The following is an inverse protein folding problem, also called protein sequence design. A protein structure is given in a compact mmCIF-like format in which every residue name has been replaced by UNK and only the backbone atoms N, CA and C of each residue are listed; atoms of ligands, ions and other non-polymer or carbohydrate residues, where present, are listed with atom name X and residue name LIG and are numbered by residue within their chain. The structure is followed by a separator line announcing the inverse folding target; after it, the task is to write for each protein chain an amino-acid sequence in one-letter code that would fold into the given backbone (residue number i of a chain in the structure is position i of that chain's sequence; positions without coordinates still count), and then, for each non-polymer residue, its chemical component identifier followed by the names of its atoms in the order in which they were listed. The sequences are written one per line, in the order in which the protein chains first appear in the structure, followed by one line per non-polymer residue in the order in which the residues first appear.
data_IF_052707668871
#
_entry.id   IF_052707668871
#
_cell.length_a   1.000
_cell.length_b   1.000
_cell.length_c   1.000
_cell.angle_alpha   90.00
_cell.angle_beta   90.00
_cell.angle_gamma   90.00
#
_symmetry.space_group_name_H-M   'P 1'
#
loop_
_entity.id
_entity.type
_entity.pdbx_description
1 polymer ?
#
# COMPACT_ATOMS: atom_id res chain seq x y z
N UNK A 1 11.49 -13.28 -14.64
CA UNK A 1 12.23 -14.69 -15.67
C UNK A 1 11.76 -15.06 -17.13
N UNK A 2 10.76 -14.96 -17.09
CA UNK A 2 10.42 -14.84 -18.88
C UNK A 2 10.77 -14.20 -19.53
N UNK A 3 11.47 -12.53 -19.33
CA UNK A 3 12.11 -11.63 -19.95
C UNK A 3 13.20 -11.81 -20.36
N UNK A 4 14.26 -12.41 -19.15
CA UNK A 4 15.58 -12.91 -18.86
C UNK A 4 15.79 -13.64 -20.07
N UNK A 5 14.71 -14.65 -20.47
CA UNK A 5 15.09 -15.92 -21.50
C UNK A 5 14.35 -15.26 -23.08
N UNK A 6 13.88 -14.77 -22.91
CA UNK A 6 13.75 -13.79 -24.03
C UNK A 6 14.85 -13.12 -24.82
N UNK A 7 15.25 -12.56 -23.91
CA UNK A 7 16.84 -11.68 -23.95
C UNK A 7 18.39 -12.54 -24.34
N UNK A 8 17.78 -13.78 -23.54
CA UNK A 8 19.08 -14.81 -24.05
C UNK A 8 18.84 -15.53 -25.39
N UNK A 9 17.41 -15.56 -25.81
CA UNK A 9 16.92 -16.34 -27.01
C UNK A 9 17.49 -15.17 -28.21
N UNK A 10 17.18 -13.54 -27.99
CA UNK A 10 17.94 -12.85 -29.21
C UNK A 10 19.04 -12.52 -29.21
N UNK A 11 19.93 -13.14 -28.12
CA UNK A 11 21.69 -12.78 -28.13
C UNK A 11 22.06 -14.12 -28.97
N UNK A 12 21.46 -15.32 -28.95
CA UNK A 12 21.75 -16.58 -29.53
C UNK A 12 21.21 -16.43 -31.26
N UNK A 13 20.08 -15.74 -31.71
CA UNK A 13 19.91 -15.43 -33.30
C UNK A 13 21.07 -15.85 -34.06
N UNK A 14 21.21 -16.55 -35.01
CA UNK A 14 22.25 -16.60 -36.12
C UNK A 14 22.60 -15.18 -36.40
N UNK A 15 23.67 -15.11 -36.80
CA UNK A 15 23.97 -13.66 -37.27
C UNK A 15 24.78 -12.63 -35.88
N UNK A 16 23.73 -13.01 -34.83
CA UNK A 16 24.14 -12.55 -33.41
C UNK A 16 25.51 -12.87 -33.08
N UNK A 17 26.72 -11.98 -33.07
CA UNK A 17 27.92 -12.38 -31.90
C UNK A 17 28.17 -11.69 -30.90
N UNK A 18 26.86 -11.84 -30.16
CA UNK A 18 26.43 -11.54 -28.84
C UNK A 18 26.72 -13.19 -27.95
N UNK A 19 27.43 -13.73 -28.33
CA UNK A 19 27.64 -15.80 -27.34
C UNK A 19 27.90 -15.42 -26.07
N UNK A 20 28.98 -14.29 -25.89
CA UNK A 20 29.21 -14.12 -24.24
C UNK A 20 28.65 -13.59 -23.69
N UNK A 21 27.95 -12.37 -24.16
CA UNK A 21 26.99 -11.98 -23.23
C UNK A 21 26.02 -12.67 -22.82
N UNK A 22 25.10 -13.59 -23.66
CA UNK A 22 24.19 -14.74 -23.32
C UNK A 22 24.76 -15.66 -22.41
N UNK A 23 26.03 -15.89 -22.63
CA UNK A 23 26.76 -16.94 -21.50
C UNK A 23 26.74 -16.54 -20.29
N UNK A 24 27.09 -15.07 -20.63
CA UNK A 24 26.76 -14.46 -19.18
C UNK A 24 25.37 -14.47 -18.24
N UNK A 25 24.39 -13.84 -19.11
CA UNK A 25 22.70 -14.39 -18.47
C UNK A 25 22.62 -15.71 -18.29
N UNK A 26 23.18 -16.44 -18.96
CA UNK A 26 22.88 -18.02 -18.69
C UNK A 26 23.76 -18.39 -17.27
N UNK A 27 24.54 -18.17 -17.18
CA UNK A 27 25.63 -18.31 -15.80
C UNK A 27 24.65 -17.68 -14.65
N UNK A 28 23.95 -16.29 -14.47
CA UNK A 28 22.88 -15.55 -13.51
C UNK A 28 21.87 -16.65 -13.35
N UNK A 29 21.46 -17.11 -14.64
CA UNK A 29 19.70 -17.95 -14.40
C UNK A 29 20.35 -19.15 -13.93
N UNK A 30 21.47 -19.39 -14.24
CA UNK A 30 21.64 -20.72 -13.15
C UNK A 30 22.13 -20.53 -11.58
N UNK A 31 22.77 -19.52 -11.70
CA UNK A 31 23.24 -18.84 -10.28
C UNK A 31 22.36 -19.20 -9.16
N UNK A 32 21.01 -18.68 -9.63
CA UNK A 32 19.71 -18.08 -9.27
C UNK A 32 18.80 -20.02 -8.93
N UNK A 33 19.00 -20.46 -9.89
CA UNK A 33 18.45 -21.80 -10.01
C UNK A 33 19.38 -22.71 -8.49
N UNK A 34 20.20 -22.19 -8.57
CA UNK A 34 21.11 -23.05 -7.54
C UNK A 34 21.31 -22.42 -6.38
N UNK A 35 20.40 -21.19 -6.12
CA UNK A 35 20.18 -20.82 -4.56
C UNK A 35 19.18 -20.98 -4.16
N UNK A 36 18.13 -21.95 -4.56
CA UNK A 36 16.97 -22.72 -4.34
C UNK A 36 17.97 -24.09 -3.68
N UNK A 37 18.82 -24.76 -4.17
CA UNK A 37 19.15 -25.43 -3.34
C UNK A 37 20.83 -25.18 -2.50
N UNK A 38 21.08 -26.36 -1.81
CA UNK A 38 22.39 -25.53 -0.81
C UNK A 38 23.09 -26.47 -1.78
N UNK A 39 24.29 -25.57 -2.12
CA UNK A 39 25.68 -25.81 -3.10
C UNK A 39 25.61 -26.90 -4.30
N UNK A 40 25.52 -26.00 -5.30
CA UNK A 40 25.65 -26.30 -6.76
C UNK A 40 26.40 -25.60 -7.55
N UNK A 41 27.47 -26.31 -7.69
CA UNK A 41 28.80 -25.11 -8.36
C UNK A 41 28.14 -24.99 -9.71
N UNK A 42 27.82 -24.28 -10.39
CA UNK A 42 27.38 -23.80 -11.87
C UNK A 42 28.36 -23.86 -12.82
N UNK A 43 28.63 -25.00 -13.78
CA UNK A 43 29.48 -25.53 -14.61
C UNK A 43 29.41 -25.19 -15.76
N UNK A 44 30.65 -25.11 -16.71
CA UNK A 44 30.47 -24.86 -18.01
C UNK A 44 29.93 -25.83 -18.60
N UNK A 45 29.70 -27.01 -18.49
CA UNK A 45 29.44 -27.80 -19.45
C UNK A 45 27.83 -27.56 -19.15
N UNK A 46 27.24 -27.15 -17.91
CA UNK A 46 25.58 -26.77 -18.08
C UNK A 46 25.36 -25.60 -18.83
N UNK A 47 26.35 -24.59 -19.29
CA UNK A 47 26.44 -23.51 -19.61
C UNK A 47 25.86 -23.45 -20.95
N UNK A 48 27.16 -24.65 -21.87
CA UNK A 48 27.10 -25.15 -22.93
C UNK A 48 25.43 -26.03 -23.51
N UNK A 49 24.88 -26.70 -22.45
CA UNK A 49 23.94 -27.65 -22.55
C UNK A 49 22.67 -26.57 -22.75
N UNK A 50 22.88 -25.84 -21.62
CA UNK A 50 21.44 -24.58 -21.88
C UNK A 50 21.56 -23.67 -22.76
N UNK A 51 23.01 -23.54 -23.33
CA UNK A 51 22.98 -22.91 -24.75
C UNK A 51 22.51 -23.31 -25.90
N UNK A 52 22.80 -24.76 -25.97
CA UNK A 52 22.40 -25.53 -26.97
C UNK A 52 20.50 -25.65 -27.04
N UNK A 53 19.74 -26.03 -25.95
CA UNK A 53 18.71 -25.77 -25.51
C UNK A 53 18.28 -24.51 -26.11
N UNK A 54 18.18 -23.78 -26.13
CA UNK A 54 17.91 -22.33 -26.26
C UNK A 54 17.98 -22.15 -27.55
N UNK A 55 18.85 -22.25 -28.64
CA UNK A 55 19.11 -22.71 -29.68
C UNK A 55 18.66 -23.28 -30.50
N UNK A 56 17.87 -24.43 -29.93
CA UNK A 56 16.96 -25.19 -30.45
C UNK A 56 15.57 -25.18 -29.98
N UNK A 57 14.82 -23.74 -29.38
CA UNK A 57 13.97 -23.38 -29.42
C UNK A 57 13.00 -24.08 -27.95
N UNK A 58 14.00 -24.65 -26.86
CA UNK A 58 13.07 -25.34 -26.14
C UNK A 58 12.36 -24.31 -25.10
N UNK A 59 11.93 -24.35 -24.68
CA UNK A 59 11.25 -23.90 -23.67
C UNK A 59 12.00 -23.79 -22.17
N UNK A 60 11.26 -22.31 -21.40
CA UNK A 60 12.01 -22.17 -20.22
C UNK A 60 11.99 -23.09 -19.30
N UNK A 61 10.62 -24.08 -19.53
CA UNK A 61 10.34 -24.56 -18.35
C UNK A 61 11.18 -25.92 -18.53
N UNK A 62 11.62 -26.23 -19.68
CA UNK A 62 12.32 -27.20 -20.38
C UNK A 62 13.71 -26.67 -20.11
N UNK A 63 14.53 -26.11 -20.05
CA UNK A 63 15.66 -25.40 -19.89
C UNK A 63 16.21 -25.16 -18.14
N UNK A 64 15.33 -24.74 -17.75
CA UNK A 64 15.47 -24.35 -16.52
C UNK A 64 14.24 -24.69 -15.00
N UNK A 65 13.75 -25.94 -15.44
CA UNK A 65 12.85 -26.65 -14.67
C UNK A 65 13.10 -26.61 -13.05
N UNK A 66 13.91 -25.91 -12.38
CA UNK A 66 13.83 -25.39 -10.86
C UNK A 66 13.40 -24.10 -11.14
N UNK A 67 13.59 -23.18 -11.93
CA UNK A 67 13.61 -21.97 -12.46
C UNK A 67 11.61 -21.39 -12.29
N UNK A 68 11.01 -22.44 -12.95
CA UNK A 68 9.51 -22.40 -12.49
C UNK A 68 8.77 -22.94 -11.32
N UNK A 69 9.86 -23.01 -10.35
CA UNK A 69 9.04 -22.94 -8.82
C UNK A 69 9.31 -21.43 -8.20
N UNK A 70 10.17 -20.78 -8.87
CA UNK A 70 10.78 -19.24 -8.55
C UNK A 70 10.31 -18.85 -9.90
N UNK A 71 8.76 -19.09 -10.04
CA UNK A 71 8.24 -18.22 -10.60
C UNK A 71 7.78 -17.09 -10.05
N UNK A 72 8.07 -15.48 -10.31
CA UNK A 72 6.89 -14.39 -9.62
C UNK A 72 5.35 -14.88 -10.31
N UNK A 73 5.11 -15.41 -9.26
CA UNK A 73 4.20 -15.67 -8.55
C UNK A 73 3.35 -14.54 -8.22
N UNK A 74 2.78 -13.65 -8.85
CA UNK A 74 1.88 -12.65 -8.08
C UNK A 74 0.42 -13.37 -7.29
N UNK A 75 0.54 -14.38 -6.46
CA UNK A 75 -0.03 -14.93 -5.76
C UNK A 75 1.15 -14.99 -4.02
N UNK A 76 0.93 -13.90 -3.34
CA UNK A 76 1.47 -13.34 -1.87
C UNK A 76 1.62 -12.42 -1.80
N UNK A 77 1.25 -12.27 -0.85
CA UNK A 77 1.58 -11.42 0.57
C UNK A 77 2.42 -11.51 0.71
N UNK A 78 3.26 -10.21 0.72
CA UNK A 78 5.47 -10.69 1.19
C UNK A 78 4.86 -10.69 2.46
N UNK A 79 6.53 -10.96 2.69
CA UNK A 79 6.74 -11.19 4.19
C UNK A 79 5.99 -10.40 4.84
N UNK A 80 4.88 -10.80 6.23
CA UNK A 80 4.25 -9.57 7.01
C UNK A 80 5.31 -9.59 7.77
N UNK A 81 5.11 -8.00 7.48
CA UNK A 81 6.36 -7.84 8.08
C UNK A 81 5.43 -6.84 9.44
N UNK A 82 4.91 -7.40 10.67
CA UNK A 82 4.92 -6.19 11.53
C UNK A 82 5.31 -4.98 12.19
N UNK A 83 5.18 -3.84 11.60
CA UNK A 83 6.44 -2.97 11.15
C UNK A 83 5.23 -1.80 12.67
N UNK A 84 5.63 -1.62 13.74
CA UNK A 84 5.65 -0.75 14.83
C UNK A 84 5.92 0.43 14.43
N UNK A 85 5.12 1.33 13.88
CA UNK A 85 5.69 2.39 14.27
C UNK A 85 5.04 3.34 15.26
N UNK A 86 5.87 3.90 15.88
CA UNK A 86 5.80 5.03 16.93
C UNK A 86 6.07 6.05 17.00
N UNK A 87 5.45 7.04 16.99
CA UNK A 87 5.82 8.59 17.11
C UNK A 87 6.92 9.07 17.74
N UNK A 88 7.43 8.65 18.58
CA UNK A 88 8.54 8.72 19.70
C UNK A 88 9.79 8.39 19.26
N UNK A 89 9.77 7.09 18.30
CA UNK A 89 11.19 7.00 18.71
C UNK A 89 10.91 6.69 17.05
N UNK A 90 12.61 6.60 15.68
CA UNK A 90 12.72 5.65 14.84
C UNK A 90 12.09 6.86 13.90
N UNK A 91 12.61 6.65 12.17
CA UNK A 91 12.40 7.77 11.22
C UNK A 91 11.26 8.58 11.01
N UNK A 92 11.12 9.69 10.64
CA UNK A 92 9.95 10.64 10.56
C UNK A 92 8.88 9.93 9.56
N UNK A 93 7.80 9.93 10.19
CA UNK A 93 6.55 9.59 9.37
C UNK A 93 5.67 10.41 8.86
N UNK A 94 5.64 10.44 7.91
CA UNK A 94 4.97 11.88 6.46
C UNK A 94 3.98 11.24 6.12
N UNK A 95 2.71 11.69 6.00
CA UNK A 95 1.67 11.35 5.34
C UNK A 95 1.71 12.25 4.15
N UNK A 96 1.30 11.20 2.73
CA UNK A 96 1.75 11.78 1.81
C UNK A 96 -0.06 11.80 1.41
N UNK A 97 -0.60 13.13 0.45
CA UNK A 97 -1.93 12.90 0.17
C UNK A 97 -1.71 11.53 -1.21
N UNK A 98 -2.94 10.75 -1.10
CA UNK A 98 -3.15 9.71 -2.23
C UNK A 98 -3.16 10.69 -3.89
N UNK A 99 -2.96 11.35 -4.05
CA UNK A 99 -2.71 12.07 -5.75
C UNK A 99 -1.51 12.10 -6.05
N UNK A 100 -0.05 11.27 -5.13
CA UNK A 100 1.05 10.87 -5.54
C UNK A 100 1.55 9.42 -5.29
N UNK A 101 1.48 8.49 -5.68
CA UNK A 101 1.66 7.11 -5.53
C UNK A 101 3.28 6.99 -5.50
N UNK A 102 4.32 7.89 -6.05
CA UNK A 102 4.84 7.34 -6.78
C UNK A 102 6.33 7.55 -5.56
N UNK A 103 5.98 8.36 -4.53
CA UNK A 103 6.89 8.32 -3.05
C UNK A 103 6.69 7.42 -1.89
N UNK A 104 5.30 6.98 -1.95
CA UNK A 104 4.68 5.74 -0.79
C UNK A 104 5.20 4.66 -0.89
N UNK A 105 6.43 4.72 0.18
CA UNK A 105 6.87 3.29 0.75
C UNK A 105 5.51 2.38 0.98
N UNK A 106 4.45 2.65 1.37
CA UNK A 106 3.42 1.89 2.00
C UNK A 106 1.83 2.50 1.78
N UNK A 107 1.13 1.57 0.41
CA UNK A 107 -0.02 2.17 0.85
C UNK A 107 -1.28 1.56 2.03
N UNK A 108 -1.70 2.92 2.88
CA UNK A 108 -2.41 2.06 4.19
C UNK A 108 -3.75 2.22 3.80
N UNK A 109 -4.25 1.36 3.27
CA UNK A 109 -6.08 1.31 3.27
C UNK A 109 -6.60 2.04 4.36
N UNK A 110 -7.79 2.74 4.41
CA UNK A 110 -7.74 3.34 5.84
C UNK A 110 -9.35 2.83 5.16
N UNK A 111 -10.50 2.18 5.95
CA UNK A 111 -11.50 1.76 5.88
C UNK A 111 -12.47 3.14 6.31
N UNK A 112 -12.84 4.36 5.60
CA UNK A 112 -13.30 5.50 6.06
C UNK A 112 -14.31 5.34 6.84
N UNK A 113 -15.25 4.24 6.33
CA UNK A 113 -16.31 3.90 7.36
C UNK A 113 -16.35 3.63 9.19
N UNK A 114 -15.31 2.82 9.03
CA UNK A 114 -14.40 2.83 10.30
C UNK A 114 -14.20 4.26 11.24
N UNK A 115 -13.02 4.94 10.16
CA UNK A 115 -12.73 6.19 10.90
C UNK A 115 -13.50 7.08 11.32
N UNK A 116 -15.17 7.22 10.72
CA UNK A 116 -15.96 8.16 10.23
C UNK A 116 -17.21 7.60 10.56
N UNK A 117 -17.67 6.87 11.76
CA UNK A 117 -18.43 5.74 11.72
C UNK A 117 -19.14 6.66 13.10
N UNK A 118 -19.50 7.62 13.50
CA UNK A 118 -20.27 8.55 14.02
C UNK A 118 -20.86 9.27 13.21
N UNK A 119 -22.66 9.44 13.06
CA UNK A 119 -23.55 10.43 13.05
C UNK A 119 -23.93 11.68 13.41
N UNK A 120 -24.38 12.31 13.09
CA UNK A 120 -24.32 13.40 14.16
C UNK A 120 -25.15 13.64 15.29
N UNK A 121 -26.35 12.80 15.64
CA UNK A 121 -26.89 12.56 16.84
C UNK A 121 -26.63 11.10 17.54
N UNK A 122 -25.68 10.42 17.25
CA UNK A 122 -24.72 9.70 18.05
C UNK A 122 -23.77 10.56 18.78
N UNK A 123 -22.88 11.63 17.70
CA UNK A 123 -21.68 12.59 18.42
C UNK A 123 -22.35 13.18 19.36
N UNK A 124 -23.34 13.84 19.26
CA UNK A 124 -24.20 14.77 20.19
C UNK A 124 -24.83 13.88 21.35
N UNK A 125 -24.92 12.81 20.89
CA UNK A 125 -25.38 11.52 22.42
C UNK A 125 -24.35 11.08 23.21
N UNK A 126 -23.09 11.10 22.34
CA UNK A 126 -22.02 10.84 22.70
C UNK A 126 -21.07 11.76 23.52
N UNK A 127 -21.02 12.60 23.12
CA UNK A 127 -20.74 14.14 23.91
C UNK A 127 -21.39 14.81 25.21
N UNK A 128 -23.23 13.98 25.30
CA UNK A 128 -23.85 14.13 26.33
C UNK A 128 -24.18 15.42 26.11
N UNK A 129 -24.78 16.33 25.08
CA UNK A 129 -25.47 17.31 24.70
C UNK A 129 -26.80 16.91 23.40
N UNK A 130 -27.48 17.88 23.92
CA UNK A 130 -28.85 17.73 22.75
C UNK A 130 -28.23 18.25 21.45
N UNK A 131 -28.49 17.79 20.19
CA UNK A 131 -28.65 17.65 18.99
C UNK A 131 -28.37 19.27 18.22
N UNK A 132 -29.51 20.07 18.63
CA UNK A 132 -28.80 21.71 18.34
C UNK A 132 -27.48 22.12 19.44
N UNK A 133 -27.53 22.17 20.47
CA UNK A 133 -26.23 22.41 21.28
C UNK A 133 -24.45 22.03 20.45
N UNK A 134 -24.70 20.66 20.14
CA UNK A 134 -24.50 19.93 19.95
C UNK A 134 -23.90 20.55 18.10
N UNK A 135 -24.53 20.93 17.55
CA UNK A 135 -24.63 21.51 16.22
C UNK A 135 -23.73 23.11 16.11
N UNK A 136 -24.42 23.50 17.03
CA UNK A 136 -23.95 24.78 17.60
C UNK A 136 -22.06 24.73 17.85
N UNK A 137 -21.66 23.96 18.92
CA UNK A 137 -20.60 23.58 19.11
C UNK A 137 -19.33 22.93 17.89
N UNK A 138 -20.28 22.11 16.96
CA UNK A 138 -19.50 22.01 15.95
C UNK A 138 -18.92 23.47 15.02
N UNK A 139 -20.56 24.12 15.04
CA UNK A 139 -19.72 25.30 13.79
C UNK A 139 -19.11 26.21 14.70
N UNK A 140 -19.00 26.20 15.93
CA UNK A 140 -17.95 27.46 16.99
C UNK A 140 -16.79 26.63 16.79
N UNK A 141 -16.35 25.11 16.90
CA UNK A 141 -15.01 24.71 16.64
C UNK A 141 -14.47 24.68 15.51
N UNK A 142 -15.31 24.50 14.29
CA UNK A 142 -15.21 24.59 12.73
C UNK A 142 -14.84 22.98 12.59
N UNK A 143 -15.73 21.96 13.54
CA UNK A 143 -15.76 20.71 12.94
C UNK A 143 -16.15 20.12 12.31
N UNK A 144 -17.16 20.69 11.60
CA UNK A 144 -17.48 20.62 9.87
C UNK A 144 -16.94 21.12 8.72
N UNK A 145 -15.84 21.77 9.03
CA UNK A 145 -14.93 22.18 7.72
C UNK A 145 -13.37 20.81 8.00
N UNK A 146 -13.37 20.46 9.19
CA UNK A 146 -11.97 19.79 9.35
C UNK A 146 -11.80 18.10 8.78
N UNK A 147 -10.92 18.06 8.08
CA UNK A 147 -10.95 16.93 7.07
C UNK A 147 -10.95 15.58 8.21
N UNK A 148 -10.24 15.99 9.33
CA UNK A 148 -9.83 14.96 10.20
C UNK A 148 -11.15 14.51 11.27
N UNK A 149 -12.17 15.51 10.89
CA UNK A 149 -13.17 15.37 12.07
C UNK A 149 -14.39 14.63 11.31
N UNK A 150 -14.58 15.16 9.91
CA UNK A 150 -16.09 14.77 9.26
C UNK A 150 -15.32 14.46 8.20
N UNK A 151 -16.62 13.66 7.91
CA UNK A 151 -16.21 12.67 6.06
C UNK A 151 -18.25 12.68 5.88
N UNK A 152 -17.92 13.15 4.29
CA UNK A 152 -19.40 13.04 3.62
C UNK A 152 -19.42 11.65 2.57
N UNK A 153 -20.22 10.86 2.91
CA UNK A 153 -20.65 10.11 2.64
C UNK A 153 -21.34 9.86 1.22
N UNK A 154 -21.65 10.03 -0.01
CA UNK A 154 -21.95 10.14 -1.07
C UNK A 154 -22.48 8.71 -1.60
N UNK A 155 -24.08 8.47 -1.85
CA UNK A 155 -24.75 7.71 -2.29
C UNK A 155 -25.71 8.01 -3.24
N UNK A 156 -25.51 8.00 -4.54
CA UNK A 156 -26.51 8.85 -5.44
C UNK A 156 -26.63 10.26 -5.08
N UNK A 157 -27.61 10.48 -5.16
CA UNK A 157 -27.83 11.95 -4.84
C UNK A 157 -27.64 12.14 -2.65
N UNK A 158 -27.91 11.42 -1.88
CA UNK A 158 -27.73 11.53 -0.72
C UNK A 158 -26.26 11.37 0.08
N UNK A 159 -26.48 12.74 0.60
CA UNK A 159 -25.11 12.58 1.61
C UNK A 159 -25.54 12.62 2.90
N UNK A 160 -24.41 11.88 3.69
CA UNK A 160 -24.61 11.67 4.46
C UNK A 160 -23.06 11.81 5.44
N UNK A 161 -22.91 12.97 6.02
CA UNK A 161 -21.93 13.75 6.78
C UNK A 161 -21.81 12.54 7.96
N UNK A 162 -21.20 11.72 8.08
CA UNK A 162 -20.26 11.26 9.46
C UNK A 162 -18.95 11.83 9.85
N UNK A 163 -18.79 11.38 11.26
CA UNK A 163 -17.85 11.98 12.35
C UNK A 163 -16.93 11.06 12.48
N UNK A 164 -15.66 11.22 13.13
CA UNK A 164 -14.59 10.89 13.63
C UNK A 164 -14.16 11.08 15.15
N UNK A 165 -14.16 9.71 15.33
CA UNK A 165 -13.20 10.07 16.76
C UNK A 165 -12.78 11.35 17.71
N UNK A 166 -12.06 12.14 16.36
CA UNK A 166 -11.03 13.35 16.28
C UNK A 166 -12.15 14.51 17.19
N UNK A 167 -13.66 13.99 16.58
CA UNK A 167 -14.53 15.13 16.24
C UNK A 167 -15.38 15.44 17.99
N UNK A 168 -14.97 13.93 18.09
CA UNK A 168 -15.61 13.85 19.87
C UNK A 168 -14.68 13.91 20.73
N UNK A 169 -13.49 13.94 20.66
CA UNK A 169 -13.00 14.72 21.36
C UNK A 169 -12.23 15.79 21.29
N UNK A 170 -12.10 16.43 19.81
CA UNK A 170 -12.33 17.61 19.82
C UNK A 170 -13.73 18.52 20.94
N UNK A 171 -14.88 17.95 20.56
CA UNK A 171 -16.07 18.70 21.60
C UNK A 171 -16.11 18.20 22.88
N UNK A 172 -15.25 18.07 23.36
CA UNK A 172 -14.92 16.80 24.97
C UNK A 172 -14.35 17.94 25.58
N UNK A 173 -13.26 18.08 24.67
CA UNK A 173 -12.00 18.86 25.33
C UNK A 173 -12.24 20.66 25.17
N UNK A 174 -12.99 21.01 24.40
CA UNK A 174 -13.81 22.67 24.01
C UNK A 174 -14.93 22.46 25.83
N UNK A 175 -15.55 21.45 26.01
CA UNK A 175 -16.41 21.57 26.91
C UNK A 175 -15.69 21.88 28.14
N UNK A 176 -14.27 21.32 28.44
CA UNK A 176 -13.69 21.97 29.76
C UNK A 176 -13.65 23.11 29.42
N UNK A 177 -13.40 24.26 28.82
CA UNK A 177 -13.15 25.65 28.87
C UNK A 177 -13.97 26.83 28.34
N UNK A 178 -15.26 26.06 27.60
CA UNK A 178 -16.08 26.77 26.77
C UNK A 178 -17.70 26.27 27.60
N UNK A 179 -18.50 27.46 27.82
CA UNK A 179 -19.65 27.38 28.47
C UNK A 179 -20.64 27.19 27.24
N UNK A 180 -21.03 26.40 26.98
CA UNK A 180 -21.75 25.79 26.24
C UNK A 180 -23.45 26.79 25.76
N UNK A 181 -23.87 27.10 26.94
CA UNK A 181 -25.33 28.43 26.75
C UNK A 181 -24.33 29.24 25.72
N UNK A 182 -23.07 30.01 25.74
CA UNK A 182 -22.71 31.12 25.45
C UNK A 182 -22.51 30.62 24.04
N UNK A 183 -22.12 29.48 23.46
CA UNK A 183 -22.01 28.97 22.58
C UNK A 183 -23.49 29.24 21.85
N UNK A 184 -24.02 28.44 22.22
CA UNK A 184 -25.68 28.59 21.75
C UNK A 184 -26.58 29.50 21.69
N UNK A 185 -25.95 30.72 22.26
CA UNK A 185 -26.57 32.06 22.59
C UNK A 185 -25.70 32.83 21.03
N UNK A 186 -24.25 32.72 21.27
CA UNK A 186 -23.69 33.47 19.99
C UNK A 186 -23.86 32.77 18.67
N UNK A 187 -24.64 31.50 18.95
CA UNK A 187 -24.79 31.55 17.33
C UNK A 187 -25.93 32.41 16.36
N UNK A 188 -25.37 32.26 15.20
CA UNK A 188 -25.28 33.42 13.96
C UNK A 188 -26.60 32.72 13.47
N UNK A 189 -27.85 33.12 13.18
CA UNK A 189 -29.08 32.79 12.67
C UNK A 189 -28.99 33.16 10.77
#
# INVERSE_FOLDING_TARGET
MDREYHLVRELLEPGRRQRDEARARIRSMLAMESIAVEEVEVSERDIDRIEKAVRAGQGIKEVFPRLSTVGTRTDGEGVNLLVHFTKKEGAPIRYIGGDDPAEAAAVRELDLQKKFYLGAADLAQKVGLTLPKASALRAHLGVDEDVACRDVFEFGSTRIPRFSDNAFRRMREALATVDIEDVWRARQR
#
